data_IF_327059570679
#
_entry.id   IF_327059570679
#
_cell.length_a   1.000
_cell.length_b   1.000
_cell.length_c   1.000
_cell.angle_alpha   90.00
_cell.angle_beta   90.00
_cell.angle_gamma   90.00
#
_symmetry.space_group_name_H-M   'P 1'
#
loop_
_entity.id
_entity.type
_entity.pdbx_description
1 polymer ?
#
# COMPACT_ATOMS: atom_id res chain seq x y z
N UNK A 1 2.63 -13.13 -30.52
CA UNK A 1 1.28 -13.48 -29.58
C UNK A 1 2.34 -13.38 -28.08
N UNK A 2 1.54 -12.16 -26.93
CA UNK A 2 2.18 -11.99 -25.91
C UNK A 2 1.33 -12.82 -24.75
N UNK A 3 -0.37 -13.63 -24.94
CA UNK A 3 -0.69 -14.30 -23.92
C UNK A 3 -0.05 -15.73 -24.00
N UNK A 4 0.11 -16.00 -24.76
CA UNK A 4 1.12 -17.64 -24.91
C UNK A 4 1.87 -17.60 -24.49
N UNK A 5 2.83 -17.03 -24.53
CA UNK A 5 3.93 -16.89 -23.50
C UNK A 5 4.30 -16.15 -22.16
N UNK A 6 2.83 -15.49 -21.46
CA UNK A 6 3.23 -14.93 -19.82
C UNK A 6 2.58 -16.44 -19.91
N UNK A 7 1.49 -17.06 -20.14
CA UNK A 7 0.82 -18.47 -19.58
C UNK A 7 2.10 -19.62 -19.58
N UNK A 8 3.29 -19.35 -20.46
CA UNK A 8 3.74 -20.70 -20.50
C UNK A 8 5.34 -20.29 -19.36
N UNK A 9 5.16 -18.81 -18.80
CA UNK A 9 6.74 -18.42 -18.17
C UNK A 9 6.36 -19.60 -17.32
N UNK A 10 7.93 -19.75 -16.28
CA UNK A 10 7.79 -20.09 -15.68
C UNK A 10 7.51 -19.25 -14.16
N UNK A 11 7.33 -20.12 -13.19
CA UNK A 11 6.48 -19.54 -11.84
C UNK A 11 7.37 -18.36 -11.53
N UNK A 12 8.52 -18.59 -11.10
CA UNK A 12 10.16 -17.54 -10.56
C UNK A 12 10.24 -16.46 -11.89
N UNK A 13 9.67 -16.67 -13.30
CA UNK A 13 10.00 -15.61 -14.31
C UNK A 13 9.02 -14.24 -14.03
N UNK A 14 9.87 -12.98 -13.93
CA UNK A 14 9.07 -11.70 -14.05
C UNK A 14 8.83 -11.32 -15.46
N UNK A 15 7.77 -10.93 -15.38
CA UNK A 15 7.22 -10.35 -16.46
C UNK A 15 7.20 -8.79 -16.20
N UNK A 16 7.73 -7.97 -17.63
CA UNK A 16 7.83 -6.65 -17.02
C UNK A 16 6.92 -6.30 -18.51
N UNK A 17 6.44 -5.08 -18.41
CA UNK A 17 5.21 -4.29 -19.33
C UNK A 17 5.97 -3.00 -19.01
N UNK A 18 5.76 -2.05 -20.25
CA UNK A 18 5.40 -0.63 -19.40
C UNK A 18 4.53 0.46 -19.89
N UNK A 19 3.82 -0.58 -21.17
CA UNK A 19 2.62 -0.25 -21.38
C UNK A 19 1.47 -0.44 -20.41
N UNK A 20 0.51 0.75 -20.26
CA UNK A 20 -0.86 0.40 -19.16
C UNK A 20 -1.56 -1.07 -19.78
N UNK A 21 -1.88 -0.69 -21.53
CA UNK A 21 -2.89 -1.77 -21.89
C UNK A 21 -2.25 -2.72 -22.19
N UNK A 22 -0.94 -3.39 -21.81
CA UNK A 22 -0.41 -4.84 -21.81
C UNK A 22 -0.54 -5.21 -20.54
N UNK A 23 -0.23 -4.39 -19.66
CA UNK A 23 -0.36 -4.91 -18.49
C UNK A 23 -1.65 -5.02 -17.88
N UNK A 24 -2.60 -3.99 -18.50
CA UNK A 24 -4.46 -4.60 -18.12
C UNK A 24 -4.60 -6.13 -18.76
N UNK A 25 -4.47 -6.23 -20.37
CA UNK A 25 -4.01 -7.53 -20.71
C UNK A 25 -3.75 -8.36 -20.22
N UNK A 26 -2.87 -8.64 -19.66
CA UNK A 26 -2.23 -9.68 -18.77
C UNK A 26 -2.92 -9.98 -17.43
N UNK A 27 -3.12 -8.61 -16.95
CA UNK A 27 -4.03 -8.96 -15.46
C UNK A 27 -5.42 -9.06 -15.57
N UNK A 28 -6.30 -9.05 -17.03
CA UNK A 28 -7.53 -9.32 -16.97
C UNK A 28 -7.58 -10.38 -17.78
N UNK A 29 -6.32 -11.00 -18.41
CA UNK A 29 -6.43 -12.48 -19.14
C UNK A 29 -5.76 -13.35 -18.42
N UNK A 30 -5.01 -13.16 -17.55
CA UNK A 30 -4.24 -14.12 -16.53
C UNK A 30 -4.23 -13.96 -15.25
N UNK A 31 -3.07 -14.97 -14.31
CA UNK A 31 -3.20 -14.73 -13.21
C UNK A 31 -1.81 -14.20 -12.67
N UNK A 32 -1.12 -13.88 -13.76
CA UNK A 32 -0.10 -12.86 -13.88
C UNK A 32 -0.39 -11.44 -13.14
N UNK A 33 0.45 -10.81 -13.05
CA UNK A 33 0.47 -9.49 -13.35
C UNK A 33 2.14 -8.86 -13.42
N UNK A 34 1.75 -7.92 -14.41
CA UNK A 34 3.07 -7.43 -15.31
C UNK A 34 3.63 -6.59 -14.38
N UNK A 35 5.36 -6.32 -13.71
CA UNK A 35 5.69 -5.23 -13.74
C UNK A 35 5.73 -4.26 -14.61
N UNK A 36 6.13 -2.65 -14.06
CA UNK A 36 6.82 -1.70 -14.52
C UNK A 36 8.25 -1.55 -14.05
N UNK A 37 8.49 -1.35 -15.18
CA UNK A 37 10.18 -1.38 -14.86
C UNK A 37 10.65 -0.68 -13.68
N UNK A 38 10.60 0.17 -13.00
CA UNK A 38 10.60 1.18 -11.73
C UNK A 38 10.31 0.34 -10.83
N UNK A 39 9.23 -0.82 -10.71
CA UNK A 39 9.00 -1.59 -9.73
C UNK A 39 10.50 -2.51 -9.58
N UNK A 40 10.73 -3.05 -10.96
CA UNK A 40 11.80 -4.21 -10.73
C UNK A 40 12.81 -3.75 -10.44
N UNK A 41 13.44 -2.04 -10.82
CA UNK A 41 14.82 -1.23 -10.13
C UNK A 41 14.25 -1.50 -8.78
N UNK A 42 13.31 -0.81 -8.51
CA UNK A 42 13.13 -0.97 -7.16
C UNK A 42 13.27 -2.18 -6.15
N UNK A 43 12.82 -3.46 -6.94
CA UNK A 43 12.82 -4.92 -6.32
C UNK A 43 14.56 -4.66 -6.32
N UNK A 44 15.36 -4.40 -7.37
CA UNK A 44 16.64 -4.66 -7.04
C UNK A 44 17.42 -3.65 -6.16
N UNK A 45 17.03 -2.92 -6.02
CA UNK A 45 17.57 -1.74 -4.78
C UNK A 45 17.10 -2.18 -3.23
N UNK A 46 16.30 -3.00 -3.06
CA UNK A 46 15.39 -3.27 -1.80
C UNK A 46 16.13 -4.79 -1.55
N UNK A 47 16.09 -5.79 -2.22
CA UNK A 47 15.87 -7.04 -2.53
C UNK A 47 17.10 -7.82 -1.58
N UNK A 48 17.62 -7.27 -1.19
CA UNK A 48 19.01 -7.91 -0.14
C UNK A 48 18.45 -7.39 1.50
N UNK A 49 17.45 -6.89 1.41
CA UNK A 49 17.12 -6.50 3.10
C UNK A 49 15.91 -7.16 3.41
N UNK A 50 15.30 -7.80 2.82
CA UNK A 50 14.08 -8.05 3.24
C UNK A 50 14.16 -9.85 2.66
N UNK A 51 14.34 -10.84 3.05
CA UNK A 51 14.76 -12.55 3.06
C UNK A 51 13.18 -13.13 2.53
N UNK A 52 12.89 -12.24 1.43
CA UNK A 52 11.55 -12.62 0.91
C UNK A 52 11.01 -12.63 -0.25
N UNK A 53 12.66 -12.68 -1.14
CA UNK A 53 12.79 -12.61 -2.38
C UNK A 53 12.00 -14.42 -2.37
N UNK A 54 11.17 -14.33 -2.75
CA UNK A 54 10.07 -15.94 -3.14
C UNK A 54 10.35 -16.62 -1.74
N UNK A 55 9.29 -16.46 -0.72
CA UNK A 55 8.09 -17.62 -0.37
C UNK A 55 8.55 -18.57 -1.50
N UNK A 56 8.82 -19.71 -1.34
CA UNK A 56 8.96 -20.72 -2.24
C UNK A 56 7.59 -21.04 -2.80
N UNK A 57 7.36 -20.65 -4.06
CA UNK A 57 5.72 -20.98 -4.49
C UNK A 57 4.74 -19.81 -4.54
N UNK A 58 5.00 -18.77 -4.22
CA UNK A 58 4.51 -17.14 -4.84
C UNK A 58 4.98 -16.62 -6.11
N UNK A 59 4.47 -15.84 -6.50
CA UNK A 59 4.74 -15.49 -8.27
C UNK A 59 5.56 -13.83 -7.78
N UNK A 60 6.39 -13.35 -8.33
CA UNK A 60 7.39 -12.13 -7.47
C UNK A 60 6.97 -11.43 -8.04
N UNK A 61 6.07 -10.93 -8.51
CA UNK A 61 4.86 -9.41 -8.71
C UNK A 61 3.88 -9.66 -7.05
N UNK A 62 3.72 -10.88 -6.26
CA UNK A 62 3.18 -10.59 -5.18
C UNK A 62 3.48 -9.70 -4.40
N UNK A 63 4.02 -9.24 -4.00
CA UNK A 63 4.52 -8.13 -2.73
C UNK A 63 4.29 -6.53 -3.29
N UNK A 64 3.89 -6.79 -4.66
CA UNK A 64 3.47 -5.25 -5.53
C UNK A 64 2.42 -4.96 -5.77
N UNK A 65 1.67 -6.26 -5.61
CA UNK A 65 0.41 -6.02 -5.38
C UNK A 65 -0.55 -5.53 -4.44
N UNK A 66 0.43 -6.35 -3.18
CA UNK A 66 -0.23 -6.24 -1.94
C UNK A 66 -0.23 -4.58 -1.57
N UNK A 67 1.17 -4.31 -1.40
CA UNK A 67 1.48 -2.50 -1.28
C UNK A 67 0.57 -1.60 -1.88
N UNK A 68 0.06 -1.66 -3.02
CA UNK A 68 -0.36 -0.45 -3.08
C UNK A 68 -2.37 -0.37 -2.40
N UNK A 69 -2.27 -1.27 -1.57
CA UNK A 69 -3.58 -1.18 -0.98
C UNK A 69 -3.37 -0.69 0.58
N UNK A 70 -2.11 -1.01 1.19
CA UNK A 70 -1.51 -0.35 2.48
C UNK A 70 -1.20 1.65 2.92
N UNK A 71 -1.10 2.28 1.68
CA UNK A 71 -0.55 3.39 2.05
C UNK A 71 -1.72 4.35 2.59
N UNK A 72 -2.56 4.04 2.59
CA UNK A 72 -3.67 5.61 2.72
C UNK A 72 -3.83 5.48 4.49
N UNK A 73 -3.50 4.51 5.10
CA UNK A 73 -3.82 4.40 6.48
C UNK A 73 -2.55 5.08 7.65
N UNK A 74 -1.62 4.82 7.42
CA UNK A 74 -0.41 4.93 8.18
C UNK A 74 0.16 6.83 8.15
N UNK A 75 -0.30 7.35 7.72
CA UNK A 75 -0.18 8.80 7.65
C UNK A 75 -1.11 9.55 8.56
N UNK A 76 -1.92 9.30 9.11
CA UNK A 76 -2.68 10.22 10.89
C UNK A 76 -1.79 10.20 11.46
N UNK A 77 -1.52 11.36 11.74
CA UNK A 77 -0.55 11.67 13.00
C UNK A 77 -1.85 11.31 14.39
N UNK A 78 -1.21 10.49 15.05
CA UNK A 78 -1.96 10.50 16.55
C UNK A 78 -2.40 11.77 17.07
N UNK A 79 -1.65 12.84 16.59
CA UNK A 79 -2.10 14.23 17.21
C UNK A 79 -3.55 14.83 17.03
N UNK A 80 -4.01 13.88 16.04
CA UNK A 80 -5.26 14.74 15.28
C UNK A 80 -6.13 14.49 16.83
N UNK A 81 -6.11 13.11 17.10
CA UNK A 81 -7.24 12.68 18.31
C UNK A 81 -7.10 13.28 19.95
N UNK A 82 -5.96 14.01 19.95
CA UNK A 82 -5.68 14.68 21.36
C UNK A 82 -6.17 16.09 21.07
N UNK A 83 -6.34 17.32 20.65
CA UNK A 83 -6.74 18.33 20.33
C UNK A 83 -7.78 18.45 20.65
N UNK A 84 -8.89 17.60 20.13
CA UNK A 84 -10.52 18.06 19.98
C UNK A 84 -10.71 17.79 21.58
N UNK A 85 -10.13 16.78 22.44
CA UNK A 85 -10.70 16.34 24.00
C UNK A 85 -10.33 17.55 24.99
N UNK A 86 -9.24 18.26 24.76
CA UNK A 86 -8.76 19.26 25.63
C UNK A 86 -9.47 20.38 25.78
N UNK A 87 -10.26 20.92 24.26
CA UNK A 87 -10.92 21.40 24.01
C UNK A 87 -12.22 21.87 24.80
N UNK A 88 -12.45 20.44 24.79
CA UNK A 88 -14.21 20.48 25.51
C UNK A 88 -14.36 20.27 26.66
N UNK A 89 -13.06 19.80 27.46
CA UNK A 89 -12.68 19.85 29.01
C UNK A 89 -13.22 20.97 29.36
N UNK A 90 -11.74 22.28 28.94
CA UNK A 90 -11.74 23.75 29.12
C UNK A 90 -12.92 24.40 28.74
N UNK A 91 -14.25 24.08 28.05
CA UNK A 91 -15.37 24.93 27.89
C UNK A 91 -16.04 24.01 28.55
N UNK A 92 -15.85 23.47 29.25
CA UNK A 92 -17.41 22.45 30.16
C UNK A 92 -16.60 23.06 31.87
N UNK A 93 -15.15 23.09 32.03
CA UNK A 93 -15.04 23.58 33.12
C UNK A 93 -14.71 25.47 33.51
N UNK A 94 -14.65 26.19 32.14
CA UNK A 94 -14.81 27.49 31.88
C UNK A 94 -16.67 27.88 32.42
N UNK A 95 -17.19 26.94 31.90
CA UNK A 95 -18.90 27.36 31.93
C UNK A 95 -19.17 26.59 33.29
N UNK A 96 -19.15 26.10 33.99
CA UNK A 96 -19.40 25.47 35.38
C UNK A 96 -18.91 26.49 36.59
N UNK A 97 -17.50 27.24 36.15
CA UNK A 97 -17.09 27.95 37.24
C UNK A 97 -17.60 29.34 37.51
N UNK A 98 -18.04 29.91 36.21
CA UNK A 98 -19.03 31.19 35.68
C UNK A 98 -20.17 30.82 36.37
N UNK A 99 -20.87 29.93 36.43
CA UNK A 99 -22.22 29.76 37.05
C UNK A 99 -22.65 29.63 38.58
N UNK A 100 -21.24 29.21 38.97
CA UNK A 100 -21.40 29.39 40.15
C UNK A 100 -21.10 31.08 40.94
N UNK A 101 -20.17 32.17 40.04
CA UNK A 101 -19.84 32.97 40.57
C UNK A 101 -21.67 34.08 40.82
N UNK A 102 -22.30 33.40 39.58
CA UNK A 102 -23.81 33.89 39.32
C UNK A 102 -24.76 33.66 40.00
N UNK A 103 -24.88 33.06 41.15
CA UNK A 103 -24.73 32.31 42.54
C UNK A 103 -25.03 33.05 43.62
#
# INVERSE_FOLDING_TARGET
VLLPAVRNAAKDTLIIADGFSCQEQIAQMTDRRALHLAQVIQMAMHGEREGSSGQSGEYPEAGYITQAAHQSLSKLPMAVGMSTGLLLIGAVVTWVLRKRKTR
#
